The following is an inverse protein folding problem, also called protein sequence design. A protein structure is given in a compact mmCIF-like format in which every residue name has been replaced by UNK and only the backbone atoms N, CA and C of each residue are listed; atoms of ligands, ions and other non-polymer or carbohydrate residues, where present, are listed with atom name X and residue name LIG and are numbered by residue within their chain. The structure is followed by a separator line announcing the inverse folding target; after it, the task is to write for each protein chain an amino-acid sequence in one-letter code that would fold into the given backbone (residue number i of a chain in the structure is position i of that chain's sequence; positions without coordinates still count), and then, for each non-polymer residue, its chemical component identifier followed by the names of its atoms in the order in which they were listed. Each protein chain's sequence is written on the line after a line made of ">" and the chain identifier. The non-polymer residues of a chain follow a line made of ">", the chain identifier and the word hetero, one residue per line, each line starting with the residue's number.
data_IF_620745928218
#
_entry.id   IF_620745928218
#
_cell.length_a   1.000
_cell.length_b   1.000
_cell.length_c   1.000
_cell.angle_alpha   90.00
_cell.angle_beta   90.00
_cell.angle_gamma   90.00
#
_symmetry.space_group_name_H-M   'P 1'
#
loop_
_entity.id
_entity.type
_entity.pdbx_description
1 polymer ?
2 non-polymer ?
3 non-polymer ?
4 non-polymer ?
5 water ?
#
# COMPACT_ATOMS: atom_id res chain seq x y z
N UNK A 3 -16.51 -18.03 6.66
CA UNK A 3 -17.87 -17.63 7.12
C UNK A 3 -17.76 -16.54 8.21
N UNK A 4 -16.70 -16.58 9.02
CA UNK A 4 -16.48 -15.62 10.13
C UNK A 4 -16.25 -14.21 9.63
N UNK A 5 -16.50 -13.23 10.49
CA UNK A 5 -16.39 -11.77 10.19
C UNK A 5 -14.96 -11.43 9.74
N UNK A 6 -13.95 -11.82 10.52
CA UNK A 6 -12.54 -11.47 10.21
C UNK A 6 -12.18 -12.04 8.84
N UNK A 7 -12.53 -13.29 8.56
CA UNK A 7 -12.25 -13.95 7.25
C UNK A 7 -12.93 -13.15 6.14
N UNK A 8 -14.20 -12.79 6.31
CA UNK A 8 -14.97 -12.05 5.28
C UNK A 8 -14.30 -10.69 5.04
N UNK A 9 -13.90 -10.02 6.11
CA UNK A 9 -13.27 -8.68 6.02
C UNK A 9 -11.90 -8.82 5.32
N UNK A 10 -11.15 -9.88 5.62
CA UNK A 10 -9.85 -10.12 4.95
C UNK A 10 -10.06 -10.48 3.46
N UNK A 11 -11.15 -11.13 3.08
CA UNK A 11 -11.48 -11.36 1.65
C UNK A 11 -11.67 -10.00 0.96
N UNK A 12 -12.39 -9.09 1.61
CA UNK A 12 -12.57 -7.70 1.09
C UNK A 12 -11.19 -7.04 0.94
N UNK A 13 -10.32 -7.17 1.95
CA UNK A 13 -8.94 -6.62 1.90
C UNK A 13 -8.17 -7.23 0.73
N UNK A 14 -8.25 -8.55 0.55
CA UNK A 14 -7.50 -9.22 -0.55
C UNK A 14 -8.02 -8.70 -1.90
N UNK A 15 -9.33 -8.48 -2.02
CA UNK A 15 -9.95 -7.90 -3.23
C UNK A 15 -9.37 -6.54 -3.53
N UNK A 16 -9.29 -5.68 -2.52
CA UNK A 16 -8.69 -4.31 -2.66
C UNK A 16 -7.25 -4.46 -3.12
N UNK A 17 -6.47 -5.34 -2.48
CA UNK A 17 -5.04 -5.55 -2.82
C UNK A 17 -4.93 -5.93 -4.30
N UNK A 18 -5.76 -6.89 -4.76
CA UNK A 18 -5.74 -7.32 -6.18
C UNK A 18 -6.05 -6.13 -7.08
N UNK A 19 -7.02 -5.30 -6.72
CA UNK A 19 -7.38 -4.11 -7.52
C UNK A 19 -6.18 -3.16 -7.56
N UNK A 20 -5.53 -2.87 -6.43
CA UNK A 20 -4.40 -1.91 -6.41
C UNK A 20 -3.26 -2.43 -7.30
N UNK A 21 -3.14 -3.75 -7.49
CA UNK A 21 -2.09 -4.38 -8.33
C UNK A 21 -2.56 -4.61 -9.77
N UNK A 22 -3.78 -4.21 -10.11
CA UNK A 22 -4.43 -4.55 -11.41
C UNK A 22 -4.00 -3.55 -12.48
N UNK A 23 -4.14 -3.94 -13.74
CA UNK A 23 -3.77 -3.08 -14.89
C UNK A 23 -4.59 -1.78 -14.87
N UNK A 24 -5.82 -1.81 -14.36
CA UNK A 24 -6.69 -0.61 -14.31
C UNK A 24 -5.95 0.58 -13.67
N UNK A 25 -5.16 0.35 -12.62
CA UNK A 25 -4.50 1.42 -11.83
C UNK A 25 -2.99 1.49 -12.08
N UNK A 26 -2.45 0.69 -13.00
CA UNK A 26 -0.99 0.52 -13.17
C UNK A 26 -0.29 1.85 -13.50
N UNK A 27 -0.94 2.78 -14.22
CA UNK A 27 -0.30 4.04 -14.64
C UNK A 27 0.16 4.86 -13.43
N UNK A 28 -0.53 4.77 -12.29
CA UNK A 28 -0.18 5.52 -11.06
C UNK A 28 0.21 4.59 -9.91
N UNK A 29 -0.08 3.28 -9.96
CA UNK A 29 0.21 2.35 -8.85
C UNK A 29 1.67 1.86 -8.90
N UNK A 30 2.33 1.91 -10.05
CA UNK A 30 3.62 1.17 -10.28
C UNK A 30 4.71 1.60 -9.28
N UNK A 31 4.82 2.87 -8.82
CA UNK A 31 5.87 3.19 -7.85
C UNK A 31 5.74 2.44 -6.51
N UNK A 32 4.57 1.84 -6.25
CA UNK A 32 4.23 1.20 -4.95
C UNK A 32 4.25 -0.33 -5.08
N UNK A 33 4.64 -0.86 -6.24
CA UNK A 33 4.63 -2.32 -6.51
C UNK A 33 5.70 -3.05 -5.70
N UNK A 34 6.86 -2.43 -5.54
CA UNK A 34 8.05 -3.10 -4.96
C UNK A 34 8.69 -2.19 -3.92
N UNK A 35 9.51 -2.74 -3.00
CA UNK A 35 10.21 -1.92 -2.03
C UNK A 35 11.02 -0.84 -2.75
N UNK A 36 11.04 0.37 -2.19
CA UNK A 36 11.90 1.47 -2.70
C UNK A 36 13.34 0.99 -2.64
N UNK A 37 14.02 0.94 -3.79
CA UNK A 37 15.45 0.63 -3.86
C UNK A 37 16.20 1.96 -3.78
N UNK A 38 16.47 2.42 -2.56
CA UNK A 38 16.98 3.79 -2.29
C UNK A 38 18.31 3.97 -3.03
N UNK A 39 19.22 3.01 -2.90
CA UNK A 39 20.57 3.02 -3.54
C UNK A 39 20.43 3.20 -5.05
N UNK A 40 19.59 2.37 -5.69
CA UNK A 40 19.39 2.34 -7.16
C UNK A 40 18.84 3.68 -7.67
N UNK A 41 17.95 4.32 -6.90
CA UNK A 41 17.27 5.59 -7.27
C UNK A 41 18.10 6.81 -6.83
N UNK A 42 19.21 6.60 -6.11
CA UNK A 42 20.07 7.68 -5.60
C UNK A 42 19.45 8.39 -4.41
N UNK A 43 18.47 7.78 -3.75
CA UNK A 43 17.74 8.40 -2.61
C UNK A 43 18.48 8.01 -1.32
N UNK A 44 19.67 8.56 -1.11
CA UNK A 44 20.59 8.08 -0.05
C UNK A 44 20.11 8.52 1.33
N UNK A 45 19.07 9.36 1.41
CA UNK A 45 18.47 9.81 2.69
C UNK A 45 17.19 9.03 3.01
N UNK A 46 16.75 8.13 2.14
CA UNK A 46 15.41 7.52 2.24
C UNK A 46 15.24 6.82 3.60
N UNK A 47 16.20 5.97 3.96
CA UNK A 47 16.10 5.10 5.17
C UNK A 47 16.42 5.90 6.44
N UNK A 48 16.89 7.15 6.32
CA UNK A 48 17.04 8.06 7.47
C UNK A 48 15.71 8.73 7.78
N UNK A 49 14.86 8.87 6.77
CA UNK A 49 13.56 9.59 6.86
C UNK A 49 12.43 8.58 7.09
N UNK A 50 12.48 7.44 6.39
CA UNK A 50 11.43 6.38 6.44
C UNK A 50 11.97 5.23 7.32
N UNK A 51 11.39 5.05 8.50
CA UNK A 51 11.86 4.03 9.48
C UNK A 51 11.19 2.69 9.19
N UNK A 52 10.02 2.69 8.55
CA UNK A 52 9.22 1.47 8.29
C UNK A 52 8.77 1.47 6.83
N UNK A 53 9.66 1.07 5.89
CA UNK A 53 9.27 0.97 4.48
C UNK A 53 8.10 -0.02 4.31
N UNK A 54 7.25 0.26 3.34
CA UNK A 54 6.12 -0.64 3.00
C UNK A 54 5.76 -0.43 1.52
N UNK A 55 5.30 -1.50 0.89
CA UNK A 55 4.99 -1.54 -0.56
C UNK A 55 4.00 -2.66 -0.78
N UNK A 56 3.37 -2.70 -1.95
CA UNK A 56 2.27 -3.66 -2.22
C UNK A 56 2.78 -5.10 -2.34
N UNK A 57 4.02 -5.34 -2.78
CA UNK A 57 4.57 -6.72 -2.81
C UNK A 57 4.69 -7.26 -1.38
N UNK A 58 5.11 -6.42 -0.44
CA UNK A 58 5.23 -6.80 0.99
C UNK A 58 3.83 -7.09 1.54
N UNK A 59 2.85 -6.24 1.24
CA UNK A 59 1.44 -6.45 1.68
C UNK A 59 0.95 -7.78 1.10
N UNK A 60 1.22 -8.04 -0.17
CA UNK A 60 0.81 -9.31 -0.82
C UNK A 60 1.47 -10.52 -0.12
N UNK A 61 2.76 -10.46 0.16
CA UNK A 61 3.50 -11.55 0.86
C UNK A 61 2.84 -11.78 2.24
N UNK A 62 2.55 -10.71 2.97
CA UNK A 62 1.95 -10.82 4.32
C UNK A 62 0.54 -11.42 4.20
N UNK A 63 -0.23 -11.03 3.19
CA UNK A 63 -1.59 -11.61 2.98
C UNK A 63 -1.45 -13.11 2.66
N UNK A 64 -0.54 -13.47 1.75
CA UNK A 64 -0.33 -14.88 1.33
C UNK A 64 0.15 -15.72 2.53
N UNK A 65 0.94 -15.14 3.42
CA UNK A 65 1.54 -15.82 4.60
C UNK A 65 0.56 -15.84 5.79
N UNK A 66 -0.64 -15.27 5.61
CA UNK A 66 -1.71 -15.19 6.66
C UNK A 66 -1.19 -14.34 7.84
N UNK A 67 -0.35 -13.35 7.55
CA UNK A 67 0.25 -12.47 8.59
C UNK A 67 -0.85 -11.55 9.13
N UNK A 68 -1.74 -11.05 8.27
CA UNK A 68 -2.80 -10.09 8.68
C UNK A 68 -3.88 -10.87 9.42
N UNK A 69 -4.15 -10.49 10.68
CA UNK A 69 -5.17 -11.14 11.52
C UNK A 69 -6.53 -10.45 11.32
N UNK A 70 -6.54 -9.22 10.82
CA UNK A 70 -7.80 -8.44 10.66
C UNK A 70 -7.60 -7.36 9.61
N UNK A 71 -8.69 -6.72 9.19
CA UNK A 71 -8.68 -5.67 8.14
C UNK A 71 -7.86 -4.47 8.61
N UNK A 72 -7.98 -4.11 9.89
CA UNK A 72 -7.28 -2.93 10.46
C UNK A 72 -5.76 -3.08 10.28
N UNK A 73 -5.22 -4.28 10.46
CA UNK A 73 -3.76 -4.52 10.33
C UNK A 73 -3.34 -4.33 8.87
N UNK A 74 -4.14 -4.85 7.95
CA UNK A 74 -3.96 -4.68 6.49
C UNK A 74 -3.98 -3.19 6.15
N UNK A 75 -5.02 -2.47 6.59
CA UNK A 75 -5.19 -1.03 6.27
C UNK A 75 -3.99 -0.25 6.79
N UNK A 76 -3.46 -0.62 7.97
CA UNK A 76 -2.33 0.09 8.61
C UNK A 76 -1.10 0.03 7.70
N UNK A 77 -0.85 -1.12 7.07
CA UNK A 77 0.31 -1.27 6.15
C UNK A 77 0.08 -0.45 4.87
N UNK A 78 -1.12 -0.51 4.29
CA UNK A 78 -1.39 0.23 3.02
C UNK A 78 -1.25 1.73 3.31
N UNK A 79 -1.79 2.20 4.43
CA UNK A 79 -1.72 3.64 4.78
C UNK A 79 -0.28 4.03 5.13
N UNK A 80 0.49 3.12 5.73
CA UNK A 80 1.93 3.38 6.03
C UNK A 80 2.67 3.63 4.71
N UNK A 81 2.40 2.80 3.70
CA UNK A 81 2.97 2.96 2.35
C UNK A 81 2.72 4.39 1.82
N UNK A 82 1.48 4.87 1.89
CA UNK A 82 1.11 6.23 1.41
C UNK A 82 1.79 7.28 2.28
N UNK A 83 1.73 7.13 3.61
CA UNK A 83 2.34 8.09 4.56
C UNK A 83 3.83 8.23 4.29
N UNK A 84 4.53 7.13 4.02
CA UNK A 84 5.99 7.16 3.71
C UNK A 84 6.22 8.07 2.50
N UNK A 85 5.39 7.94 1.47
CA UNK A 85 5.48 8.75 0.24
C UNK A 85 5.27 10.24 0.58
N UNK A 86 4.27 10.56 1.41
CA UNK A 86 3.93 11.96 1.79
C UNK A 86 5.00 12.53 2.73
N UNK A 87 5.69 11.67 3.48
CA UNK A 87 6.73 12.12 4.43
C UNK A 87 8.00 12.45 3.64
N UNK A 88 8.39 11.58 2.71
CA UNK A 88 9.73 11.66 2.06
C UNK A 88 9.73 12.77 1.01
N UNK A 89 8.64 12.87 0.25
CA UNK A 89 8.59 13.65 -1.01
C UNK A 89 7.97 15.01 -0.77
N UNK A 90 8.50 16.09 -1.38
CA UNK A 90 7.79 17.36 -1.43
C UNK A 90 6.40 17.13 -2.01
N UNK A 91 5.36 17.82 -1.49
CA UNK A 91 3.98 17.48 -1.79
C UNK A 91 3.57 17.77 -3.25
N UNK A 92 4.38 18.52 -3.99
CA UNK A 92 4.09 18.91 -5.39
C UNK A 92 4.79 17.98 -6.38
N UNK A 93 5.46 16.92 -5.90
CA UNK A 93 6.19 15.96 -6.79
C UNK A 93 5.21 14.96 -7.41
N UNK A 94 5.56 14.46 -8.60
CA UNK A 94 4.73 13.53 -9.39
C UNK A 94 4.32 12.31 -8.54
N UNK A 95 5.26 11.72 -7.81
CA UNK A 95 5.00 10.43 -7.08
C UNK A 95 3.92 10.67 -6.01
N UNK A 96 3.84 11.87 -5.45
CA UNK A 96 2.82 12.22 -4.43
C UNK A 96 1.44 12.26 -5.09
N UNK A 97 1.31 12.83 -6.29
CA UNK A 97 0.04 12.85 -7.05
C UNK A 97 -0.42 11.41 -7.29
N UNK A 98 0.53 10.54 -7.65
CA UNK A 98 0.26 9.11 -7.93
C UNK A 98 -0.23 8.42 -6.65
N UNK A 99 0.43 8.66 -5.52
CA UNK A 99 0.04 8.10 -4.20
C UNK A 99 -1.37 8.55 -3.84
N UNK A 100 -1.68 9.84 -4.03
CA UNK A 100 -3.01 10.40 -3.67
C UNK A 100 -4.11 9.73 -4.51
N UNK A 101 -3.84 9.49 -5.79
CA UNK A 101 -4.81 8.82 -6.69
C UNK A 101 -5.00 7.36 -6.24
N UNK A 102 -3.92 6.65 -5.92
CA UNK A 102 -4.06 5.24 -5.49
C UNK A 102 -4.72 5.19 -4.11
N UNK A 103 -4.45 6.16 -3.24
CA UNK A 103 -5.09 6.17 -1.90
C UNK A 103 -6.59 6.43 -2.05
N UNK A 104 -7.01 7.23 -3.04
CA UNK A 104 -8.46 7.48 -3.29
C UNK A 104 -9.14 6.14 -3.63
N UNK A 105 -8.51 5.33 -4.50
CA UNK A 105 -9.01 3.97 -4.84
C UNK A 105 -9.15 3.18 -3.53
N UNK A 106 -8.08 3.13 -2.76
CA UNK A 106 -8.01 2.36 -1.50
C UNK A 106 -9.12 2.80 -0.54
N UNK A 107 -9.18 4.09 -0.21
CA UNK A 107 -10.07 4.57 0.88
C UNK A 107 -11.53 4.34 0.48
N UNK A 108 -11.90 4.59 -0.77
CA UNK A 108 -13.31 4.47 -1.19
C UNK A 108 -13.72 3.00 -1.13
N UNK A 109 -12.84 2.08 -1.52
CA UNK A 109 -13.22 0.65 -1.48
C UNK A 109 -13.12 0.10 -0.05
N UNK A 110 -12.10 0.52 0.71
CA UNK A 110 -11.97 0.09 2.12
C UNK A 110 -13.24 0.46 2.89
N UNK A 111 -13.85 1.62 2.60
CA UNK A 111 -15.05 2.12 3.30
C UNK A 111 -16.24 1.18 3.07
N UNK A 112 -16.23 0.39 2.00
CA UNK A 112 -17.31 -0.59 1.67
C UNK A 112 -17.09 -1.93 2.38
N UNK A 113 -16.23 -1.97 3.40
CA UNK A 113 -15.93 -3.15 4.25
C UNK A 113 -17.25 -3.76 4.74
N UNK A 114 -17.48 -5.08 4.56
CA UNK A 114 -18.68 -5.71 5.11
C UNK A 114 -18.62 -5.71 6.65
N UNK A 115 -19.72 -5.35 7.30
CA UNK A 115 -19.85 -5.39 8.78
C UNK A 115 -21.33 -5.42 9.15
X LIG B 1 -8.90 9.98 0.69
X LIG B 1 -7.65 9.78 0.06
X LIG B 1 -10.03 9.78 -0.24
X LIG B 1 -10.02 10.67 -1.35
X LIG C 1 3.55 -7.64 12.11
X LIG C 1 3.49 -8.03 10.74
X LIG C 1 4.00 -8.74 13.00
X LIG C 1 3.44 -10.00 12.64
X LIG D 1 9.52 16.79 2.10
X LIG D 1 10.69 17.56 2.34
X LIG D 1 8.31 17.33 2.77
X LIG D 1 7.47 16.34 3.32
X LIG E 1 -9.36 -15.57 -0.86
X LIG E 1 -8.61 -16.27 -1.84
X LIG E 1 -8.07 -17.58 -1.33
X LIG E 1 -9.07 -18.28 -0.59
X LIG E 1 -10.18 -18.68 -1.38
X LIG E 1 -10.92 -19.78 -0.69
X LIG E 1 -11.69 -19.23 0.37
X LIG E 1 -12.27 -20.22 1.21
X LIG E 1 -12.87 -19.54 2.39
X LIG E 1 -11.83 -18.92 3.13
X LIG E 1 -12.26 -18.41 4.38
X LIG E 1 -11.06 -17.93 5.13
X LIG E 1 -10.56 -16.74 4.53
X LIG E 1 -9.45 -16.20 5.23
X LIG E 1 -9.16 -14.84 4.69
X LIG E 1 -8.54 -14.96 3.41
X LIG E 1 -8.06 -13.72 2.92
X LIG E 1 -7.81 -13.84 1.46
X LIG E 1 -6.42 -13.98 1.22
X LIG E 1 -5.94 -15.29 1.51
X LIG E 1 -4.66 -15.52 0.78
X LIG E 1 -4.35 -16.92 0.81
X LIG E 1 -3.66 -17.33 1.99
X LIG E 1 -3.06 -18.65 1.78
X LIG F 1 10.76 7.74 -6.54
X LIG F 1 10.29 6.19 -8.36
X LIG F 1 10.04 7.68 -10.37
X LIG F 1 9.29 8.53 -11.17
X LIG F 1 7.19 4.83 -3.51
X LIG F 1 8.03 6.03 -3.68
X LIG F 1 8.86 6.26 -4.69
X LIG F 1 9.39 7.51 -4.39
X LIG F 1 8.93 8.03 -3.27
X LIG F 1 8.06 7.07 -2.83
X LIG F 1 10.38 8.18 -5.27
X LIG F 1 10.96 9.35 -4.77
X LIG F 1 11.89 10.05 -5.52
X LIG F 1 12.26 9.60 -6.77
X LIG F 1 11.70 8.44 -7.28
X LIG F 1 10.15 6.59 -6.98
X LIG F 1 9.48 7.11 -9.24
X LIG F 1 7.97 8.81 -10.87
X LIG F 1 7.41 8.24 -9.74
X LIG F 1 8.16 7.40 -8.93
#
# INVERSE_FOLDING_TARGET
>A
GSMGKLSEQLKHCNGILKELLSKKHAAYAWPFYKPVDASALGLHDYHDIIKHPMDLSTVKRKMENRDYRDAQEFAADVRLMFSNCYKYNPPDHDVVAMARKLQDVFEFRYAKMPD
>B hetero
1 EDO C1 O1 C2 O2
>C hetero
1 EDO C1 O1 C2 O2
>D hetero
1 EDO C1 O1 C2 O2
>E hetero
1 PE4 O1 C1 C2 O2 C3 C4 O3 C5 C6 O4 C7 C8 O5 C9 C10 O6 C11 C12 O7 C13 C14 O8 C15 C16
>F hetero
1 ULB C20 C22 C26 C28 C01 C05 N06 C07 N08 N09 C11 C12 C14 C16 C18 O21 C25 C30 C32 C34
#
